data_IF_276074628317
#
_entry.id   IF_276074628317
#
_cell.length_a   1.000
_cell.length_b   1.000
_cell.length_c   1.000
_cell.angle_alpha   90.00
_cell.angle_beta   90.00
_cell.angle_gamma   90.00
#
_symmetry.space_group_name_H-M   'P 1'
#
loop_
_entity.id
_entity.type
_entity.pdbx_description
1 polymer ?
#
# COMPACT_ATOMS: atom_id res chain seq x y z
N UNK A 1 5.21 7.53 9.90
CA UNK A 1 6.30 6.93 10.25
C UNK A 1 7.14 6.34 8.73
N UNK A 2 8.14 5.57 8.57
CA UNK A 2 8.82 5.22 7.32
C UNK A 2 8.67 3.57 7.14
N UNK A 3 8.11 3.52 5.62
CA UNK A 3 8.03 2.45 5.92
C UNK A 3 9.06 1.84 4.13
N UNK A 4 9.41 0.38 4.33
CA UNK A 4 10.53 0.65 3.19
C UNK A 4 10.77 -1.12 2.97
N UNK A 5 10.58 -1.46 1.31
CA UNK A 5 10.64 -2.95 1.22
C UNK A 5 11.79 -2.83 -0.43
N UNK A 6 12.62 -3.67 -0.30
CA UNK A 6 13.46 -4.06 -1.60
C UNK A 6 13.18 -6.01 -1.64
N UNK A 7 13.83 -5.84 -3.11
CA UNK A 7 13.97 -7.20 -3.68
C UNK A 7 14.96 -8.07 -2.46
N UNK A 8 15.66 -7.73 -1.91
CA UNK A 8 16.73 -8.32 -0.85
C UNK A 8 16.03 -8.39 0.30
N UNK A 9 14.69 -8.22 0.52
CA UNK A 9 14.20 -8.65 1.84
C UNK A 9 13.87 -10.21 1.97
N UNK A 10 14.13 -10.75 2.68
CA UNK A 10 14.39 -12.46 2.75
C UNK A 10 12.91 -12.76 2.96
N UNK A 11 11.77 -12.03 3.73
CA UNK A 11 10.42 -12.36 3.68
C UNK A 11 9.68 -11.96 2.90
N UNK A 12 9.98 -11.12 1.47
CA UNK A 12 9.37 -10.50 0.67
C UNK A 12 8.28 -11.18 0.21
N UNK A 13 8.93 -12.86 -0.20
CA UNK A 13 7.11 -13.44 -0.39
C UNK A 13 6.24 -13.72 0.61
N UNK A 14 6.42 -13.53 1.77
CA UNK A 14 5.30 -13.72 2.95
C UNK A 14 4.51 -12.55 3.04
N UNK A 15 5.52 -11.19 3.33
CA UNK A 15 4.52 -9.68 3.59
C UNK A 15 3.81 -9.58 2.04
N UNK A 16 4.45 -9.93 0.60
CA UNK A 16 3.61 -9.81 -0.56
C UNK A 16 2.58 -10.32 -0.08
N UNK A 17 2.27 -11.72 0.35
CA UNK A 17 1.11 -12.66 0.60
C UNK A 17 0.19 -12.01 1.09
N UNK A 18 0.63 -11.44 2.56
CA UNK A 18 -0.01 -10.99 3.40
C UNK A 18 -1.19 -9.66 3.00
N UNK A 19 -0.27 -8.82 2.09
CA UNK A 19 -0.71 -7.75 1.78
C UNK A 19 -1.69 -7.65 0.52
N UNK A 20 -1.47 -8.97 -0.36
CA UNK A 20 -2.81 -9.21 -1.23
C UNK A 20 -3.87 -9.24 -1.23
N UNK A 21 -3.80 -10.32 0.73
CA UNK A 21 -5.29 -10.35 1.28
C UNK A 21 -6.04 -9.20 1.13
N UNK A 22 -7.26 -8.97 0.58
CA UNK A 22 -8.37 -8.13 0.79
C UNK A 22 -8.88 -7.36 2.39
N UNK A 23 -8.45 -6.43 3.07
CA UNK A 23 -8.77 -6.08 4.18
C UNK A 23 -9.44 -4.26 4.23
N UNK A 24 -9.53 -3.97 5.68
CA UNK A 24 -9.84 -2.74 5.77
C UNK A 24 -9.30 -2.11 6.84
N UNK A 25 -9.06 -0.86 7.17
CA UNK A 25 -8.68 -0.62 8.11
C UNK A 25 -9.79 0.81 8.91
N UNK A 26 -9.97 0.63 9.96
CA UNK A 26 -10.88 1.67 10.89
C UNK A 26 -10.39 2.90 10.85
N UNK A 27 -8.90 3.96 10.45
CA UNK A 27 -8.48 4.66 9.95
C UNK A 27 -8.22 5.03 8.43
N UNK A 28 -8.00 6.32 8.37
CA UNK A 28 -7.29 6.46 7.12
C UNK A 28 -5.92 6.10 6.60
N UNK A 29 -5.92 5.32 5.33
CA UNK A 29 -4.66 4.46 4.93
C UNK A 29 -3.98 5.93 4.31
N UNK A 30 -2.80 6.91 4.92
CA UNK A 30 -2.66 7.39 4.03
C UNK A 30 -0.94 7.03 3.71
N UNK A 31 -0.60 7.13 2.83
CA UNK A 31 1.22 7.25 1.95
C UNK A 31 1.29 8.08 0.95
N UNK A 32 2.96 8.34 1.80
CA UNK A 32 3.18 9.20 0.46
C UNK A 32 4.59 8.36 -0.03
N UNK A 33 4.77 8.49 -1.41
CA UNK A 33 5.98 7.71 -1.33
C UNK A 33 7.13 8.50 -1.89
N UNK A 34 7.68 8.03 -1.51
CA UNK A 34 9.56 9.07 -1.55
C UNK A 34 10.10 8.23 -2.62
N UNK A 35 10.16 6.69 -2.84
CA UNK A 35 11.02 5.96 -3.72
C UNK A 35 9.84 4.98 -4.55
N UNK A 36 10.24 4.39 -5.55
CA UNK A 36 9.87 3.21 -5.90
C UNK A 36 8.11 3.42 -6.18
N UNK A 37 7.83 2.11 -6.30
CA UNK A 37 6.03 1.89 -6.98
C UNK A 37 5.55 1.33 -5.74
N UNK A 38 4.14 1.12 -5.97
CA UNK A 38 3.20 0.16 -5.23
C UNK A 38 1.98 0.15 -5.73
N UNK A 39 1.30 -0.88 -5.97
CA UNK A 39 -0.06 -0.84 -6.44
C UNK A 39 -1.13 -0.92 -5.36
N UNK A 40 -1.86 -0.32 -5.75
CA UNK A 40 -3.45 0.21 -3.97
C UNK A 40 -4.16 -0.48 -5.13
N UNK A 41 -5.18 -1.33 -4.80
CA UNK A 41 -6.46 -1.63 -5.27
C UNK A 41 -7.91 -1.35 -4.47
N UNK A 42 -8.11 -0.92 -4.79
CA UNK A 42 -9.37 -0.42 -4.24
C UNK A 42 -11.24 -1.06 -5.16
N UNK A 43 -11.55 -1.55 -4.01
CA UNK A 43 -13.16 -1.92 -4.46
C UNK A 43 -14.09 -1.07 -4.02
N UNK A 44 -14.59 -0.82 -4.52
CA UNK A 44 -15.54 0.83 -3.65
C UNK A 44 -17.48 0.37 -5.18
N UNK A 45 -18.21 0.05 -4.45
CA UNK A 45 -19.19 -0.54 -4.89
C UNK A 45 -19.04 -1.79 -5.86
N UNK A 46 -19.27 -1.61 -7.03
CA UNK A 46 -19.25 -2.94 -7.92
C UNK A 46 -17.63 -2.52 -8.49
N UNK A 47 -17.39 -2.05 -8.44
CA UNK A 47 -15.86 -1.37 -9.31
C UNK A 47 -14.58 -2.26 -8.62
N UNK A 48 -13.31 -2.47 -9.43
CA UNK A 48 -12.09 -2.38 -8.84
C UNK A 48 -10.95 -1.39 -9.42
N UNK A 49 -10.83 -0.67 -8.54
CA UNK A 49 -9.39 0.57 -8.83
C UNK A 49 -8.07 0.29 -8.61
N UNK A 50 -7.66 0.16 -9.34
CA UNK A 50 -5.65 -0.46 -9.61
C UNK A 50 -5.27 1.11 -9.81
N UNK A 51 -4.67 1.38 -8.72
CA UNK A 51 -3.95 2.83 -8.98
C UNK A 51 -2.25 2.66 -8.39
N UNK A 52 -1.80 2.85 -9.49
CA UNK A 52 0.35 2.50 -9.48
C UNK A 52 0.62 3.87 -8.71
N UNK A 53 1.04 3.54 -7.91
CA UNK A 53 1.84 5.02 -6.87
C UNK A 53 2.83 4.72 -7.20
N UNK A 54 3.47 6.05 -7.40
CA UNK A 54 5.15 6.08 -7.90
C UNK A 54 5.44 7.59 -7.19
N UNK A 55 7.11 7.72 -7.18
CA UNK A 55 7.58 8.55 -6.19
C UNK A 55 7.08 10.06 -6.13
N UNK A 56 6.70 10.74 -5.07
CA UNK A 56 6.01 11.86 -5.27
C UNK A 56 4.38 11.75 -5.09
N UNK A 57 3.86 10.66 -5.29
CA UNK A 57 2.28 10.21 -4.93
C UNK A 57 2.03 10.16 -3.76
N UNK A 58 1.00 10.78 -3.50
CA UNK A 58 -0.08 10.68 -2.11
C UNK A 58 -1.54 9.97 -2.63
N UNK A 59 -1.40 8.92 -1.70
CA UNK A 59 -2.87 8.39 -1.69
C UNK A 59 -3.35 8.27 0.36
N UNK A 60 -4.82 8.51 -0.35
CA UNK A 60 -5.87 8.05 0.69
C UNK A 60 -6.45 7.39 0.51
N UNK A 61 -6.57 6.69 1.26
CA UNK A 61 -7.71 5.97 1.31
C UNK A 61 -8.78 5.52 2.66
N UNK A 62 -9.88 6.12 2.15
CA UNK A 62 -10.99 6.68 3.71
C UNK A 62 -11.12 5.44 3.90
N UNK A 63 -10.61 5.22 5.83
CA UNK A 63 -11.51 4.41 6.62
C UNK A 63 -12.76 3.59 6.34
N UNK A 64 -12.56 1.86 6.63
CA UNK A 64 -13.73 1.19 5.73
C UNK A 64 -13.41 0.74 4.39
N UNK A 65 -12.56 1.64 3.75
CA UNK A 65 -12.65 0.84 1.95
C UNK A 65 -11.93 -0.54 1.76
N UNK A 66 -12.42 -0.74 1.65
CA UNK A 66 -11.77 -2.09 1.12
C UNK A 66 -11.01 -2.14 0.06
N UNK A 67 -9.59 -3.33 0.55
CA UNK A 67 -8.33 -2.87 -0.52
C UNK A 67 -7.99 -3.49 -0.22
N UNK A 68 -6.51 -3.80 -0.93
CA UNK A 68 -5.11 -4.54 -0.47
C UNK A 68 -4.11 -3.70 -1.90
N UNK A 69 -2.70 -3.83 -1.12
CA UNK A 69 -1.80 -3.65 -1.43
C UNK A 69 -0.78 -4.22 -2.37
N UNK A 70 -0.47 -4.59 -3.70
CA UNK A 70 0.62 -5.50 -4.44
C UNK A 70 2.11 -4.37 -4.33
N UNK A 71 2.95 -4.80 -3.78
CA UNK A 71 4.51 -4.54 -3.63
C UNK A 71 4.87 -4.93 -5.02
N UNK A 72 4.65 -5.68 -5.73
CA UNK A 72 5.28 -6.24 -6.56
C UNK A 72 5.95 -7.40 -6.68
N UNK A 73 6.29 -8.53 -7.39
CA UNK A 73 6.88 -9.36 -7.33
C UNK A 73 8.69 -9.51 -6.79
N UNK A 74 9.32 -8.69 -7.67
CA UNK A 74 10.31 -7.25 -7.06
C UNK A 74 10.19 -6.17 -6.44
N UNK A 75 10.00 -6.27 -5.07
CA UNK A 75 9.22 -5.35 -4.31
C UNK A 75 10.99 -4.00 -4.36
N UNK A 76 10.09 -2.70 -4.33
CA UNK A 76 11.39 -1.69 -4.07
C UNK A 76 9.35 -0.67 -4.21
N UNK A 77 10.03 0.22 -3.05
CA UNK A 77 9.20 1.31 -2.46
C UNK A 77 9.91 1.63 -0.88
N UNK A 78 9.63 3.00 -1.44
CA UNK A 78 10.19 3.98 0.77
C UNK A 78 8.61 4.37 0.57
N UNK A 79 7.92 4.42 1.29
CA UNK A 79 6.80 5.32 1.91
C UNK A 79 6.44 5.91 3.74
N UNK A 80 6.39 7.11 3.13
CA UNK A 80 6.03 7.83 4.34
C UNK A 80 4.54 7.62 4.92
N UNK A 81 4.03 6.55 5.90
CA UNK A 81 2.73 6.35 6.61
C UNK A 81 2.23 7.76 7.63
N UNK A 82 1.06 7.93 7.14
CA UNK A 82 0.73 9.33 8.07
C UNK A 82 -0.68 8.64 8.87
N UNK A 83 -0.81 8.49 10.42
CA UNK A 83 -1.55 8.29 11.31
C UNK A 83 -2.35 9.25 11.62
N UNK A 84 -3.25 9.27 11.72
CA UNK A 84 -4.37 10.07 12.45
C UNK A 84 -4.46 9.84 14.40
N UNK A 85 -3.58 9.12 14.34
CA UNK A 85 -3.62 8.80 16.16
C UNK A 85 -2.17 8.92 16.87
N UNK A 86 -1.79 9.50 17.58
CA UNK A 86 -0.69 9.72 18.19
C UNK A 86 0.19 8.32 18.63
#
# INVERSE_FOLDING_TARGET
DVISLNSDHPQKAELRAKFLDEHRHGEDEVRFFVAGRGLFTLHIGDYVYAVLCEKNDLISVPAGTPHWFDMGEHPHFVAIRLFNNP
#
